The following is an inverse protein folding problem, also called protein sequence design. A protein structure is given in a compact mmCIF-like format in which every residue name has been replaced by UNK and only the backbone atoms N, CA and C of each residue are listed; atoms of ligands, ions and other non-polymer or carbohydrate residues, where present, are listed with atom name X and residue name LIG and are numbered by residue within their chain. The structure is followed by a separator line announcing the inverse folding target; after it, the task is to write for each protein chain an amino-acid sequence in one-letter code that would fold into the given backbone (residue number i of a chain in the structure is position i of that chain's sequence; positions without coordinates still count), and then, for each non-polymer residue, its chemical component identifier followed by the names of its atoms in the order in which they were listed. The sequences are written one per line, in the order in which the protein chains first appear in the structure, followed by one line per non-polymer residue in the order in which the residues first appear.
data_IF_549551618732
#
_entry.id   IF_549551618732
#
_cell.length_a   1.000
_cell.length_b   1.000
_cell.length_c   1.000
_cell.angle_alpha   90.00
_cell.angle_beta   90.00
_cell.angle_gamma   90.00
#
_symmetry.space_group_name_H-M   'P 1'
#
loop_
_entity.id
_entity.type
_entity.pdbx_description
1 polymer ?
#
# COMPACT_ATOMS: atom_id res chain seq x y z
N UNK A 1 3.17 -2.15 13.22
CA UNK A 1 4.21 -1.90 12.64
C UNK A 1 4.77 -3.44 11.85
N UNK A 2 4.46 -3.94 10.73
CA UNK A 2 4.90 -5.21 10.31
C UNK A 2 6.30 -5.30 10.19
N UNK A 3 7.30 -6.24 10.46
CA UNK A 3 8.95 -6.53 10.18
C UNK A 3 8.93 -6.48 8.94
N UNK A 4 8.19 -6.99 7.88
CA UNK A 4 8.60 -7.22 6.76
C UNK A 4 8.57 -5.57 5.64
N UNK A 5 8.68 -4.11 6.40
CA UNK A 5 8.34 -3.38 5.72
C UNK A 5 9.73 -2.70 6.61
N UNK A 6 10.84 -2.95 6.15
CA UNK A 6 12.64 -2.48 6.99
C UNK A 6 13.19 -1.01 6.34
N UNK A 7 11.95 -0.72 5.30
CA UNK A 7 12.28 0.54 4.75
C UNK A 7 12.36 1.77 4.91
N UNK A 8 11.16 1.26 5.90
CA UNK A 8 10.20 2.68 6.58
C UNK A 8 10.77 3.93 7.56
N UNK A 9 10.57 4.94 7.77
CA UNK A 9 10.87 6.22 7.95
C UNK A 9 10.36 6.81 9.06
N UNK A 10 10.94 7.28 9.90
CA UNK A 10 10.09 7.87 11.43
C UNK A 10 9.37 8.43 10.99
N UNK A 11 9.09 9.46 9.85
CA UNK A 11 8.31 10.53 9.51
C UNK A 11 6.78 9.55 9.15
N UNK A 12 6.96 8.24 7.96
CA UNK A 12 5.76 7.56 7.59
C UNK A 12 5.21 7.31 8.78
N UNK A 13 5.68 7.15 10.20
CA UNK A 13 4.68 6.39 10.87
C UNK A 13 4.10 7.84 11.88
N UNK A 14 4.50 8.62 11.68
CA UNK A 14 4.64 9.99 12.15
C UNK A 14 3.01 10.72 11.57
N UNK A 15 3.24 10.70 10.30
CA UNK A 15 2.50 10.91 9.10
C UNK A 15 0.92 10.56 9.71
N UNK A 16 0.96 8.89 9.63
CA UNK A 16 0.21 7.88 10.08
C UNK A 16 -0.46 8.53 10.95
N UNK A 17 -0.36 8.43 12.08
CA UNK A 17 -0.97 8.86 13.98
C UNK A 17 -1.54 10.20 13.57
N UNK A 18 -0.92 11.48 13.21
CA UNK A 18 -1.12 12.75 12.91
C UNK A 18 -2.72 12.78 12.24
N UNK A 19 -2.19 11.24 11.01
CA UNK A 19 -3.76 11.78 10.49
C UNK A 19 -5.14 11.21 10.96
N UNK A 20 -4.62 9.85 12.20
CA UNK A 20 -6.01 9.92 12.58
C UNK A 20 -6.40 10.72 13.80
N UNK A 21 -7.60 11.08 12.95
CA UNK A 21 -8.69 12.31 13.68
C UNK A 21 -9.94 11.77 14.60
N UNK A 22 -10.63 12.39 15.37
CA UNK A 22 -12.04 11.50 15.93
C UNK A 22 -12.67 10.97 14.67
N UNK A 23 -12.76 11.46 13.38
CA UNK A 23 -13.51 10.47 12.24
C UNK A 23 -13.25 9.99 11.57
N UNK A 24 -12.08 9.36 11.77
CA UNK A 24 -10.76 8.20 11.35
C UNK A 24 -10.83 7.43 12.06
N UNK A 25 -11.09 5.97 11.82
CA UNK A 25 -10.96 4.51 12.52
C UNK A 25 -9.36 4.41 12.61
N UNK A 26 -9.13 3.83 10.78
CA UNK A 26 -7.83 3.47 10.23
C UNK A 26 -7.32 4.21 9.62
N UNK A 27 -5.66 4.52 9.82
CA UNK A 27 -5.22 4.89 8.54
C UNK A 27 -3.96 3.84 8.62
N UNK A 28 -3.99 3.57 7.27
CA UNK A 28 -3.52 2.67 6.13
C UNK A 28 -1.83 3.30 5.19
N UNK A 29 -0.94 2.71 5.11
CA UNK A 29 -0.29 3.35 4.05
C UNK A 29 -0.10 2.73 2.70
N UNK A 30 -0.50 3.68 1.71
CA UNK A 30 -0.39 3.06 0.46
C UNK A 30 0.78 3.50 -0.56
N UNK A 31 1.04 2.91 -1.55
CA UNK A 31 1.87 4.01 -2.88
C UNK A 31 1.34 3.63 -4.41
N UNK A 32 2.02 4.44 -5.10
CA UNK A 32 1.64 4.48 -6.65
C UNK A 32 1.57 3.02 -7.04
N UNK A 33 0.12 2.18 -7.52
CA UNK A 33 0.20 1.13 -8.05
C UNK A 33 1.11 0.99 -9.89
N UNK A 34 1.91 0.37 -9.93
CA UNK A 34 2.15 0.03 -11.43
C UNK A 34 1.34 -0.32 -12.32
N UNK A 35 0.32 -1.33 -11.92
CA UNK A 35 -0.69 -1.93 -11.98
C UNK A 35 -1.98 -1.01 -12.28
N UNK A 36 -3.18 -1.87 -12.88
CA UNK A 36 -4.09 -1.25 -13.05
C UNK A 36 -5.36 -1.98 -12.80
N UNK A 37 -6.33 -2.35 -11.39
CA UNK A 37 -7.41 -3.56 -12.15
C UNK A 37 -7.99 -3.27 -13.14
N UNK A 38 -8.10 -2.36 -14.28
CA UNK A 38 -8.90 -2.14 -15.23
C UNK A 38 -8.35 -2.19 -16.31
N UNK A 39 -7.22 -2.20 -16.88
CA UNK A 39 -5.78 -2.72 -17.99
C UNK A 39 -5.26 -3.75 -17.75
N UNK A 40 -4.81 -4.41 -16.43
CA UNK A 40 -3.37 -4.92 -17.02
C UNK A 40 -3.10 -6.22 -15.84
N UNK A 41 -4.56 -5.72 -14.96
CA UNK A 41 -4.30 -7.38 -13.88
C UNK A 41 -6.07 -8.09 -13.96
N UNK A 42 -5.44 -9.35 -13.95
CA UNK A 42 -6.42 -10.19 -14.26
C UNK A 42 -7.35 -11.46 -13.42
N UNK A 43 -7.87 -12.08 -13.63
CA UNK A 43 -8.49 -13.49 -12.52
C UNK A 43 -8.39 -14.24 -13.90
N UNK A 44 -7.82 -15.56 -13.24
CA UNK A 44 -8.43 -17.03 -14.31
C UNK A 44 -9.29 -17.63 -13.23
N UNK A 45 -10.23 -17.70 -14.55
CA UNK A 45 -11.51 -19.05 -14.27
C UNK A 45 -11.35 -19.64 -15.73
N UNK A 46 -11.31 -21.53 -15.53
CA UNK A 46 -11.36 -22.37 -16.51
C UNK A 46 -10.86 -22.15 -17.15
N UNK A 47 -9.21 -21.72 -17.20
CA UNK A 47 -8.51 -21.43 -18.20
C UNK A 47 -8.75 -20.38 -19.23
N UNK A 48 -9.26 -19.19 -18.47
CA UNK A 48 -9.74 -17.92 -19.35
C UNK A 48 -9.02 -17.18 -18.39
N UNK A 49 -8.85 -15.57 -18.74
CA UNK A 49 -8.05 -14.77 -18.45
C UNK A 49 -9.54 -13.52 -18.63
N UNK A 50 -9.77 -12.67 -17.14
CA UNK A 50 -10.67 -11.97 -17.04
C UNK A 50 -9.94 -10.30 -16.98
N UNK A 51 -10.27 -9.15 -16.86
CA UNK A 51 -10.21 -8.34 -16.42
C UNK A 51 -10.46 -8.41 -15.07
N UNK A 52 -9.33 -7.72 -13.95
CA UNK A 52 -10.46 -8.22 -12.30
C UNK A 52 -11.54 -7.25 -12.15
N UNK A 53 -11.54 -6.16 -12.88
CA UNK A 53 -12.47 -5.02 -12.65
C UNK A 53 -12.89 -4.78 -14.01
N UNK A 54 -14.17 -5.17 -14.46
CA UNK A 54 -14.90 -5.48 -15.89
C UNK A 54 -15.83 -4.00 -15.38
N UNK A 55 -15.92 -3.32 -16.74
CA UNK A 55 -16.03 -1.59 -16.68
C UNK A 55 -17.41 -1.78 -17.72
N UNK A 56 -18.40 -1.56 -17.06
CA UNK A 56 -19.70 -0.98 -17.84
C UNK A 56 -19.45 -0.13 -18.77
N UNK A 57 -18.67 1.14 -18.03
CA UNK A 57 -18.13 1.99 -19.03
C UNK A 57 -17.08 1.94 -19.87
N UNK A 58 -16.69 1.44 -21.52
CA UNK A 58 -15.35 1.04 -22.07
C UNK A 58 -14.80 2.92 -21.82
N UNK A 59 -13.79 2.40 -20.81
CA UNK A 59 -12.55 3.53 -20.52
C UNK A 59 -11.70 3.19 -21.81
N UNK A 60 -11.12 4.21 -22.93
CA UNK A 60 -10.65 3.81 -23.72
C UNK A 60 -9.20 4.43 -23.63
N UNK A 61 -8.94 5.14 -22.06
CA UNK A 61 -7.94 5.61 -21.85
C UNK A 61 -7.20 5.10 -20.66
N UNK A 62 -6.07 5.36 -19.86
CA UNK A 62 -5.64 5.07 -18.61
C UNK A 62 -6.10 6.12 -17.61
N UNK A 63 -5.82 7.52 -18.14
CA UNK A 63 -6.60 8.45 -17.59
C UNK A 63 -7.75 8.69 -16.95
N UNK A 64 -8.59 7.85 -17.93
CA UNK A 64 -10.34 7.97 -17.73
C UNK A 64 -10.91 7.28 -16.52
N UNK A 65 -9.59 6.29 -15.88
CA UNK A 65 -10.17 5.08 -14.90
C UNK A 65 -9.77 6.22 -13.19
N UNK A 66 -10.40 5.60 -11.93
CA UNK A 66 -9.76 5.60 -11.30
C UNK A 66 -8.40 5.58 -10.87
N UNK A 67 -7.73 6.35 -10.44
CA UNK A 67 -5.92 5.76 -9.66
C UNK A 67 -6.32 4.87 -8.82
N UNK A 68 -5.30 3.20 -9.25
CA UNK A 68 -5.40 2.46 -8.46
C UNK A 68 -3.66 2.55 -7.38
N UNK A 69 -4.06 2.48 -6.12
CA UNK A 69 -3.22 2.50 -5.40
C UNK A 69 -2.77 0.79 -4.88
N UNK A 70 -1.35 0.44 -4.22
CA UNK A 70 -1.29 -0.66 -3.60
C UNK A 70 -0.91 -0.32 -2.45
N UNK A 71 -2.00 -1.10 -0.99
CA UNK A 71 -1.95 -1.18 -0.04
C UNK A 71 -0.46 -1.69 0.45
N UNK A 72 0.32 -0.87 1.63
CA UNK A 72 1.39 -1.38 1.79
C UNK A 72 1.43 -1.67 3.41
N UNK A 73 2.40 -2.17 3.93
CA UNK A 73 2.28 -2.90 5.10
C UNK A 73 3.66 -1.97 6.14
N UNK A 74 3.80 -0.78 5.43
CA UNK A 74 4.56 0.56 6.40
C UNK A 74 4.01 0.59 7.86
N UNK A 75 2.79 1.34 7.73
CA UNK A 75 2.38 1.52 8.87
C UNK A 75 0.88 0.82 9.02
N UNK A 76 0.59 0.77 10.05
CA UNK A 76 -1.23 0.46 10.48
C UNK A 76 -1.43 1.06 11.82
N UNK A 77 -2.26 2.19 11.71
CA UNK A 77 -2.74 2.83 12.97
C UNK A 77 -3.97 3.08 13.26
N UNK A 78 -4.51 2.73 14.42
CA UNK A 78 -5.91 2.78 14.98
C UNK A 78 -6.15 2.59 16.41
N UNK A 79 -7.05 2.54 17.01
CA UNK A 79 -7.28 3.05 18.15
C UNK A 79 -7.93 1.37 18.86
N UNK A 80 -7.59 0.70 20.19
CA UNK A 80 -7.63 0.09 20.36
C UNK A 80 -9.18 -0.58 20.67
N UNK A 81 -10.16 0.31 20.14
CA UNK A 81 -11.69 0.02 20.38
C UNK A 81 -12.13 0.01 19.09
N UNK A 82 -11.44 0.48 18.14
CA UNK A 82 -11.73 -0.07 16.82
C UNK A 82 -11.41 -2.01 16.50
N UNK A 83 -10.27 -2.30 16.95
CA UNK A 83 -9.94 -3.29 16.75
C UNK A 83 -10.72 -4.55 17.47
N UNK A 84 -11.23 -4.27 19.04
CA UNK A 84 -11.87 -4.76 19.69
C UNK A 84 -13.48 -5.34 18.98
N UNK A 85 -14.01 -4.13 17.87
CA UNK A 85 -15.30 -4.04 17.65
C UNK A 85 -15.40 -4.75 16.20
N UNK A 86 -14.52 -4.67 15.82
CA UNK A 86 -14.43 -4.90 13.87
C UNK A 86 -13.24 -5.97 13.70
N UNK A 87 -13.79 -6.97 12.77
CA UNK A 87 -12.84 -7.69 12.37
C UNK A 87 -12.22 -7.17 10.98
N UNK A 88 -12.54 -6.43 10.19
CA UNK A 88 -11.53 -6.04 9.11
C UNK A 88 -11.36 -4.47 8.91
N UNK A 89 -10.44 -4.19 8.42
CA UNK A 89 -9.70 -2.61 8.18
C UNK A 89 -10.72 -1.89 7.72
N UNK A 90 -11.32 -2.36 6.86
CA UNK A 90 -12.05 -1.46 5.82
C UNK A 90 -13.66 -1.39 6.70
N UNK A 91 -14.15 -2.16 7.95
CA UNK A 91 -15.51 -1.72 8.48
C UNK A 91 -15.32 -0.79 9.08
N UNK A 92 -14.83 0.45 9.31
CA UNK A 92 -14.48 1.70 9.43
C UNK A 92 -13.87 2.49 8.35
N UNK A 93 -13.71 4.20 8.57
CA UNK A 93 -13.56 5.22 7.82
C UNK A 93 -12.20 5.27 8.05
N UNK A 94 -11.52 4.46 6.91
CA UNK A 94 -10.08 4.49 6.18
C UNK A 94 -9.40 5.65 5.60
N UNK A 95 -8.36 5.85 6.13
CA UNK A 95 -7.69 7.28 5.35
C UNK A 95 -5.98 6.68 5.35
N UNK A 96 -5.78 6.95 4.23
CA UNK A 96 -4.32 6.17 3.74
C UNK A 96 -2.88 7.68 3.79
N UNK A 97 -1.87 7.13 3.91
CA UNK A 97 -0.91 7.72 3.73
C UNK A 97 -0.06 7.36 2.55
N UNK A 98 0.24 8.71 1.43
CA UNK A 98 1.27 7.42 0.62
C UNK A 98 2.73 7.54 1.01
N UNK A 99 3.19 6.81 0.47
CA UNK A 99 4.62 6.19 0.73
C UNK A 99 5.32 6.01 -0.71
N UNK A 100 6.52 7.29 -0.53
CA UNK A 100 7.51 6.76 -2.02
C UNK A 100 7.40 4.79 -2.30
N UNK A 101 8.08 4.41 -3.44
CA UNK A 101 8.07 3.20 -3.61
C UNK A 101 9.02 2.52 -3.19
N UNK A 102 10.06 3.77 -3.12
CA UNK A 102 11.46 2.81 -2.23
C UNK A 102 11.60 2.95 -1.10
N UNK A 103 10.08 3.03 -0.55
CA UNK A 103 9.95 3.32 1.22
C UNK A 103 9.15 2.16 1.40
N UNK A 104 7.96 1.82 0.32
CA UNK A 104 6.95 0.74 0.57
C UNK A 104 7.58 -0.74 0.48
N UNK A 105 8.29 -1.14 0.10
CA UNK A 105 9.15 -2.55 -0.06
C UNK A 105 8.46 -3.28 1.34
N UNK A 106 7.77 -4.47 0.65
CA UNK A 106 7.97 -5.52 1.70
C UNK A 106 8.16 -6.86 1.13
N UNK A 107 8.80 -7.33 2.19
CA UNK A 107 9.40 -8.96 1.76
C UNK A 107 8.66 -9.44 2.52
N UNK A 108 8.27 -10.05 0.75
CA UNK A 108 7.73 -11.67 1.24
C UNK A 108 7.87 -12.86 0.86
N UNK A 109 9.18 -12.39 -0.23
CA UNK A 109 10.19 -13.35 -1.10
C UNK A 109 12.03 -13.23 -0.80
N UNK A 110 12.57 -13.59 -1.23
CA UNK A 110 13.93 -13.67 -1.78
C UNK A 110 14.61 -12.39 -2.49
N UNK A 111 13.51 -11.97 -3.72
CA UNK A 111 13.61 -11.43 -4.97
C UNK A 111 13.35 -9.78 -3.74
N UNK A 112 12.06 -9.55 -2.77
CA UNK A 112 12.24 -7.97 -2.23
C UNK A 112 12.90 -7.85 -0.94
N UNK A 113 14.12 -9.00 -0.18
CA UNK A 113 14.81 -9.07 0.25
C UNK A 113 15.60 -8.15 -0.51
N UNK A 114 16.41 -9.04 -1.55
CA UNK A 114 17.21 -8.28 -2.18
C UNK A 114 17.07 -7.08 -2.79
N UNK A 115 15.80 -6.58 -3.19
CA UNK A 115 15.57 -5.23 -3.05
C UNK A 115 15.77 -4.17 -2.15
N UNK A 116 15.17 -4.50 -0.76
CA UNK A 116 14.92 -3.99 0.24
C UNK A 116 16.73 -4.01 0.47
N UNK A 117 17.45 -4.63 0.83
CA UNK A 117 18.79 -4.51 1.22
C UNK A 117 19.83 -4.13 0.18
N UNK A 118 19.25 -3.70 -1.31
CA UNK A 118 20.18 -2.88 -2.08
C UNK A 118 19.58 -1.24 -1.73
N UNK A 119 18.26 -1.23 -1.84
CA UNK A 119 17.70 0.18 -1.27
C UNK A 119 18.45 0.70 0.24
N UNK A 120 18.06 0.03 1.17
CA UNK A 120 19.28 -0.14 2.23
C UNK A 120 20.27 0.49 2.00
N UNK A 121 21.65 -0.37 1.42
CA UNK A 121 22.63 0.18 1.32
C UNK A 121 23.22 1.50 0.71
N UNK A 122 22.18 1.60 -0.27
CA UNK A 122 22.25 2.93 -1.19
C UNK A 122 21.28 4.10 -0.08
N UNK A 123 20.39 4.07 0.66
CA UNK A 123 20.31 5.24 1.81
C UNK A 123 21.53 5.16 2.79
N UNK A 124 22.10 4.17 3.06
CA UNK A 124 23.05 4.36 4.20
C UNK A 124 24.32 5.23 3.37
N UNK A 125 24.96 5.08 1.59
CA UNK A 125 25.73 5.94 1.51
C UNK A 125 25.27 7.32 1.58
N UNK A 126 24.30 7.75 1.50
CA UNK A 126 23.39 9.15 0.95
C UNK A 126 23.26 9.75 2.70
N UNK A 127 23.14 9.20 3.78
CA UNK A 127 23.37 9.41 5.24
C UNK A 127 25.28 9.77 5.58
N UNK A 128 25.87 8.93 4.74
CA UNK A 128 27.44 8.85 5.17
C UNK A 128 28.23 9.80 4.06
N UNK A 129 27.24 10.53 3.00
CA UNK A 129 27.92 11.40 2.24
C UNK A 129 27.83 13.13 2.54
#
# INVERSE_FOLDING_TARGET
LPTTSPLRNKTDVVNCINLLDKQTDVVVTMSNSSRSPYFNMVSEQDSYVKLLVENECEYSRRQDVPIAYDMTTVAYVTRPDFIKNNNKIFDGKVKSVLIPKERSVDIDDEIDFKIAELLMKERQKEINA
#
